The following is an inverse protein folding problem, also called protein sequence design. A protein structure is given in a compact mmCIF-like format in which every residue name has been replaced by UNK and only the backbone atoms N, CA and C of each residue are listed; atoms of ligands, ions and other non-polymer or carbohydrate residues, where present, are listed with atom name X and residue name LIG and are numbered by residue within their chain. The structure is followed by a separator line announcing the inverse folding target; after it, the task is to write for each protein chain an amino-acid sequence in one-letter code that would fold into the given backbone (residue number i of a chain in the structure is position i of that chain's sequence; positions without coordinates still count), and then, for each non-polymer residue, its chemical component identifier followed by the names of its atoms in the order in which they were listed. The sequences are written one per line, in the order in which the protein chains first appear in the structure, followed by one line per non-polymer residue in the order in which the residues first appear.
data_IF_309497874804
#
_entry.id   IF_309497874804
#
_cell.length_a   1.000
_cell.length_b   1.000
_cell.length_c   1.000
_cell.angle_alpha   90.00
_cell.angle_beta   90.00
_cell.angle_gamma   90.00
#
_symmetry.space_group_name_H-M   'P 1'
#
loop_
_entity.id
_entity.type
_entity.pdbx_description
1 polymer ?
#
# COMPACT_ATOMS: atom_id res chain seq x y z
N UNK A 1 8.15 -4.69 -8.76
CA UNK A 1 7.24 -3.36 -8.80
C UNK A 1 7.63 -2.66 -7.82
N UNK A 2 8.35 -1.85 -8.73
CA UNK A 2 9.18 -0.76 -7.40
C UNK A 2 8.94 0.69 -7.38
N UNK A 3 7.65 0.48 -6.99
CA UNK A 3 6.87 1.76 -6.18
C UNK A 3 7.02 2.21 -4.84
N UNK A 4 7.17 3.89 -4.35
CA UNK A 4 7.61 4.05 -3.01
C UNK A 4 5.88 3.65 -2.66
N UNK A 5 6.54 3.13 -1.18
CA UNK A 5 5.48 2.47 -0.55
C UNK A 5 5.55 2.69 0.93
N UNK A 6 4.54 3.03 1.77
CA UNK A 6 4.83 3.22 3.22
C UNK A 6 4.38 2.57 3.64
N UNK A 7 4.99 1.59 4.69
CA UNK A 7 4.06 0.64 5.54
C UNK A 7 3.95 1.12 7.17
N UNK A 8 3.17 1.09 7.53
CA UNK A 8 2.37 1.53 9.19
C UNK A 8 1.86 0.16 9.56
N UNK A 9 2.49 0.30 11.36
CA UNK A 9 1.82 -0.90 12.19
C UNK A 9 0.91 -0.05 12.83
N UNK A 10 -0.24 -0.58 13.29
CA UNK A 10 -1.44 -0.34 14.34
C UNK A 10 -1.85 -1.39 14.82
N UNK A 11 -2.42 -1.24 16.58
CA UNK A 11 -2.11 -2.42 17.10
C UNK A 11 -4.36 -1.85 17.31
N UNK A 12 -4.63 -1.25 17.28
CA UNK A 12 -6.33 -0.56 17.31
C UNK A 12 -6.43 -0.40 18.59
N UNK A 13 -7.44 0.24 18.84
CA UNK A 13 -7.71 1.01 20.15
C UNK A 13 -7.34 0.08 21.63
N UNK A 14 -7.54 -1.24 21.50
CA UNK A 14 -7.40 -2.58 22.57
C UNK A 14 -6.09 -2.94 22.60
N UNK A 15 -4.77 -2.43 21.58
CA UNK A 15 -3.76 -3.33 21.61
C UNK A 15 -3.39 -4.50 21.41
N UNK A 16 -5.28 -4.79 20.91
CA UNK A 16 -4.75 -6.73 20.31
C UNK A 16 -5.33 -6.65 18.92
N UNK A 17 -5.46 -5.58 18.20
CA UNK A 17 -6.16 -5.74 16.89
C UNK A 17 -5.05 -5.40 16.19
N UNK A 18 -3.82 -5.75 15.57
CA UNK A 18 -2.53 -5.64 15.09
C UNK A 18 -3.17 -5.57 13.55
N UNK A 19 -2.71 -4.69 12.83
CA UNK A 19 -3.08 -4.42 11.44
C UNK A 19 -2.03 -3.38 10.51
N UNK A 20 -1.79 -3.59 9.50
CA UNK A 20 -1.09 -2.60 8.90
C UNK A 20 -1.80 -1.89 7.93
N UNK A 21 -0.81 -0.36 7.89
CA UNK A 21 -1.93 0.41 6.61
C UNK A 21 -0.86 0.40 5.66
N UNK A 22 -0.78 0.61 4.71
CA UNK A 22 0.41 0.79 3.24
C UNK A 22 -0.22 2.26 2.57
N UNK A 23 0.84 2.95 2.43
CA UNK A 23 0.52 3.83 1.28
C UNK A 23 1.42 3.71 0.21
N UNK A 24 0.70 3.44 -1.25
CA UNK A 24 1.39 3.04 -2.48
C UNK A 24 1.30 4.65 -2.90
N UNK A 25 2.32 4.47 -3.77
CA UNK A 25 2.41 5.92 -4.80
C UNK A 25 1.93 4.70 -6.32
N UNK A 26 0.84 5.16 -7.05
CA UNK A 26 0.45 4.89 -7.93
C UNK A 26 1.03 4.73 -9.35
N UNK A 27 1.42 4.40 -10.00
CA UNK A 27 1.67 3.62 -11.23
C UNK A 27 0.94 3.73 -12.36
N UNK A 28 1.23 4.88 -13.16
CA UNK A 28 0.24 5.18 -13.75
C UNK A 28 -1.41 5.85 -13.64
N UNK A 29 -2.45 5.42 -14.02
CA UNK A 29 -3.66 5.51 -14.10
C UNK A 29 -3.91 5.17 -12.33
N UNK A 30 -4.34 6.18 -11.37
CA UNK A 30 -4.49 5.35 -10.22
C UNK A 30 -5.45 4.55 -9.46
N UNK A 31 -6.57 4.53 -10.65
CA UNK A 31 -7.92 3.26 -10.21
C UNK A 31 -7.33 2.02 -10.85
N UNK A 32 -6.99 2.23 -11.94
CA UNK A 32 -6.04 0.41 -12.57
C UNK A 32 -4.92 -0.10 -11.47
N UNK A 33 -4.15 1.21 -11.07
CA UNK A 33 -3.01 0.38 -10.27
C UNK A 33 -3.71 0.13 -8.80
N UNK A 34 -4.85 0.67 -8.42
CA UNK A 34 -5.39 -0.05 -7.12
C UNK A 34 -5.94 -1.46 -7.44
N UNK A 35 -6.72 -1.02 -8.66
CA UNK A 35 -7.37 -3.00 -9.24
C UNK A 35 -5.91 -3.94 -9.48
N UNK A 36 -4.76 -3.50 -10.11
CA UNK A 36 -3.55 -4.52 -9.99
C UNK A 36 -3.33 -4.36 -8.63
N UNK A 37 -3.26 -3.70 -7.38
CA UNK A 37 -3.09 -3.93 -5.83
C UNK A 37 -3.73 -4.93 -5.31
N UNK A 38 -4.95 -4.39 -5.16
CA UNK A 38 -6.27 -5.67 -5.17
C UNK A 38 -6.25 -7.39 -5.58
N UNK A 39 -6.07 -7.11 -6.72
CA UNK A 39 -5.68 -8.31 -7.33
C UNK A 39 -4.27 -9.40 -7.10
N UNK A 40 -3.64 -8.72 -6.44
CA UNK A 40 -1.92 -9.21 -6.13
C UNK A 40 -2.45 -9.75 -4.63
N UNK A 41 -3.04 -8.54 -3.79
CA UNK A 41 -3.37 -8.67 -2.52
C UNK A 41 -4.62 -10.23 -2.66
N UNK A 42 -4.98 -10.57 -3.01
CA UNK A 42 -5.72 -11.24 -3.47
C UNK A 42 -5.76 -13.12 -3.60
N UNK A 43 -4.54 -12.89 -4.11
CA UNK A 43 -3.48 -14.53 -4.27
C UNK A 43 -2.79 -14.64 -3.10
N UNK A 44 -2.80 -13.26 -2.03
CA UNK A 44 -2.03 -13.81 -0.93
C UNK A 44 -2.92 -14.22 0.43
N UNK A 45 -3.68 -13.45 0.42
CA UNK A 45 -4.93 -13.25 1.64
C UNK A 45 -6.17 -13.41 0.95
N UNK A 46 -6.24 -14.58 0.94
CA UNK A 46 -7.97 -14.87 0.28
C UNK A 46 -8.85 -15.48 1.36
N UNK A 47 -8.43 -15.80 2.46
CA UNK A 47 -9.63 -15.95 3.65
C UNK A 47 -9.52 -14.04 3.92
N UNK A 48 -8.21 -13.30 4.18
CA UNK A 48 -8.50 -11.97 4.91
C UNK A 48 -9.27 -10.43 3.94
N UNK A 49 -9.20 -11.09 2.37
CA UNK A 49 -9.69 -9.67 1.91
C UNK A 49 -11.03 -9.16 2.00
N UNK A 50 -11.91 -10.04 3.20
CA UNK A 50 -12.64 -9.03 3.37
C UNK A 50 -12.63 -8.58 4.87
N UNK A 51 -11.67 -8.45 5.26
CA UNK A 51 -11.00 -7.38 6.39
C UNK A 51 -9.99 -7.11 5.45
N UNK A 52 -9.70 -6.47 4.65
CA UNK A 52 -8.55 -5.87 3.62
C UNK A 52 -9.53 -4.83 3.06
N UNK A 53 -9.22 -3.02 2.80
CA UNK A 53 -10.04 -2.39 2.56
C UNK A 53 -8.62 -1.51 1.52
N UNK A 54 -9.29 -1.29 0.09
CA UNK A 54 -8.43 -0.19 -0.80
C UNK A 54 -9.20 0.77 -1.37
N UNK A 55 -8.56 1.93 -0.96
CA UNK A 55 -8.89 3.12 -1.51
C UNK A 55 -7.59 3.75 -1.77
N UNK A 56 -8.60 4.92 -2.64
CA UNK A 56 -7.76 6.24 -3.08
C UNK A 56 -7.76 7.45 -2.21
N UNK A 57 -6.30 7.90 -1.65
CA UNK A 57 -5.84 8.78 -1.00
C UNK A 57 -6.65 9.95 -1.60
N UNK A 58 -7.76 10.39 -1.05
CA UNK A 58 -8.09 12.05 -1.40
C UNK A 58 -7.94 13.01 -0.65
N UNK A 59 -7.71 13.10 0.64
CA UNK A 59 -6.60 13.68 1.31
C UNK A 59 -5.46 13.80 2.02
N UNK A 60 -4.19 13.66 1.08
CA UNK A 60 -3.32 12.85 1.97
C UNK A 60 -2.22 13.57 2.97
N UNK A 61 -3.33 14.80 3.19
CA UNK A 61 -2.40 15.36 4.89
C UNK A 61 -3.33 14.42 6.01
N UNK A 62 -4.30 14.20 5.82
CA UNK A 62 -5.37 13.89 6.52
C UNK A 62 -5.02 12.32 6.53
N UNK A 63 -4.75 11.25 5.63
CA UNK A 63 -4.47 9.87 5.11
C UNK A 63 -3.08 9.86 6.13
N UNK A 64 -2.00 10.77 5.68
CA UNK A 64 -0.85 10.69 6.79
C UNK A 64 -0.98 10.44 7.88
N UNK A 65 -1.31 11.75 8.48
CA UNK A 65 -1.73 11.74 10.15
C UNK A 65 -2.58 10.59 10.63
N UNK A 66 -3.44 10.10 9.47
CA UNK A 66 -3.82 8.76 10.56
C UNK A 66 -3.06 7.58 10.61
N UNK A 67 -2.26 7.67 9.73
CA UNK A 67 -0.93 6.11 9.52
C UNK A 67 -0.07 6.27 10.86
N UNK A 68 -0.05 7.57 11.59
CA UNK A 68 0.71 7.88 12.41
C UNK A 68 0.13 8.12 13.80
N UNK A 69 -1.29 8.11 13.71
CA UNK A 69 -2.03 8.16 14.94
C UNK A 69 -1.68 7.15 16.23
N UNK A 70 -1.19 6.12 15.85
CA UNK A 70 -0.73 5.39 17.14
C UNK A 70 0.76 5.82 18.05
N UNK A 71 1.17 7.04 17.26
CA UNK A 71 2.60 6.91 17.37
C UNK A 71 2.85 7.12 19.04
N UNK A 72 2.21 7.72 19.52
CA UNK A 72 2.38 8.19 21.21
C UNK A 72 2.30 6.28 21.98
N UNK A 73 1.91 5.43 21.10
CA UNK A 73 1.53 4.04 21.78
C UNK A 73 3.32 3.33 21.67
N UNK A 74 3.03 3.45 20.28
CA UNK A 74 4.27 2.21 19.38
C UNK A 74 5.63 3.24 19.03
N UNK A 75 5.64 4.47 19.30
CA UNK A 75 6.71 5.25 19.01
C UNK A 75 7.58 5.22 17.65
N UNK A 76 8.58 4.76 17.29
CA UNK A 76 9.04 4.29 15.69
C UNK A 76 8.38 3.11 15.31
N UNK A 77 8.40 1.90 15.88
CA UNK A 77 7.59 0.96 15.63
C UNK A 77 6.41 1.01 14.79
N UNK A 78 5.96 2.35 14.59
CA UNK A 78 4.69 2.52 13.91
C UNK A 78 5.14 2.39 12.56
N UNK A 79 6.45 2.94 11.94
CA UNK A 79 6.69 2.75 10.98
C UNK A 79 7.28 1.72 10.46
N UNK A 80 7.28 1.05 9.35
CA UNK A 80 7.98 0.05 9.14
C UNK A 80 8.87 0.12 8.02
N UNK A 81 10.18 0.21 8.17
CA UNK A 81 11.47 0.74 7.38
C UNK A 81 11.45 -0.29 6.39
N UNK A 82 11.38 -1.98 7.24
CA UNK A 82 11.94 -2.72 6.79
C UNK A 82 10.87 -2.95 5.04
N UNK A 83 9.82 -3.03 5.14
CA UNK A 83 8.84 -3.01 4.51
C UNK A 83 8.36 -1.88 3.30
N UNK A 84 8.66 -0.99 3.92
CA UNK A 84 8.74 0.00 2.99
C UNK A 84 10.46 0.53 2.10
N UNK A 85 9.57 0.98 1.06
CA UNK A 85 10.62 1.93 0.24
C UNK A 85 10.34 2.77 -0.28
N UNK A 86 10.68 3.93 0.11
CA UNK A 86 10.74 5.21 0.14
C UNK A 86 11.41 6.21 -0.85
N UNK A 87 12.34 5.57 -1.64
CA UNK A 87 12.94 5.53 -2.97
C UNK A 87 12.27 6.20 -4.29
N UNK A 88 11.55 7.36 -4.53
CA UNK A 88 11.27 7.76 -5.69
C UNK A 88 11.87 6.49 -6.53
N UNK A 89 10.69 6.61 -7.91
CA UNK A 89 11.60 5.75 -9.17
C UNK A 89 12.24 6.73 -9.81
N UNK A 90 13.54 6.25 -11.16
CA UNK A 90 14.17 6.94 -11.37
C UNK A 90 12.77 6.77 -13.06
N UNK A 91 13.03 7.34 -13.86
CA UNK A 91 12.39 7.76 -15.17
C UNK A 91 12.50 6.48 -16.07
N UNK A 92 13.87 6.05 -16.14
CA UNK A 92 13.77 4.19 -16.29
C UNK A 92 12.74 3.31 -15.94
N UNK A 93 12.61 3.09 -13.93
CA UNK A 93 12.18 2.40 -13.57
C UNK A 93 10.67 2.95 -13.96
N UNK A 94 10.16 4.31 -14.06
CA UNK A 94 8.71 4.41 -14.32
C UNK A 94 8.67 3.84 -15.47
N UNK A 95 8.61 3.85 -16.64
CA UNK A 95 8.75 2.75 -17.58
C UNK A 95 8.47 1.32 -17.59
N UNK A 96 9.37 1.00 -16.79
CA UNK A 96 9.49 -0.65 -16.51
C UNK A 96 7.90 -0.91 -15.67
N UNK A 97 7.75 0.10 -14.42
CA UNK A 97 6.89 -0.21 -13.17
C UNK A 97 5.50 -0.24 -14.45
N UNK A 98 5.62 0.53 -15.49
CA UNK A 98 4.43 0.74 -16.32
C UNK A 98 3.83 -0.50 -17.24
N UNK A 99 4.94 -1.18 -17.75
CA UNK A 99 5.18 -2.31 -18.94
C UNK A 99 4.37 -3.23 -17.67
N UNK A 100 5.04 -3.42 -16.46
CA UNK A 100 4.74 -4.62 -15.43
C UNK A 100 3.11 -4.48 -14.89
N UNK A 101 2.69 -2.96 -14.67
CA UNK A 101 1.23 -2.77 -14.21
C UNK A 101 0.46 -3.19 -15.31
N UNK A 102 0.63 -2.96 -17.05
CA UNK A 102 -0.26 -3.46 -18.00
C UNK A 102 -0.25 -5.01 -17.86
N UNK A 103 0.87 -5.72 -17.62
CA UNK A 103 1.46 -7.30 -17.39
C UNK A 103 0.38 -7.40 -16.49
N UNK A 104 0.32 -7.41 -15.61
CA UNK A 104 -0.40 -7.49 -14.00
C UNK A 104 -1.77 -7.47 -14.20
N UNK A 105 -2.52 -6.30 -14.96
CA UNK A 105 -3.60 -6.49 -15.11
C UNK A 105 -4.17 -7.15 -15.97
N UNK A 106 -3.45 -7.54 -17.40
CA UNK A 106 -3.76 -8.82 -18.23
C UNK A 106 -4.16 -10.21 -17.68
N UNK A 107 -3.49 -10.14 -16.18
CA UNK A 107 -3.32 -11.41 -15.88
C UNK A 107 -4.48 -11.46 -15.12
N UNK A 108 -4.36 -10.73 -14.36
CA UNK A 108 -5.83 -9.99 -13.53
C UNK A 108 -7.66 -10.39 -14.16
N UNK A 109 -7.04 -10.00 -15.34
CA UNK A 109 -8.60 -9.66 -16.03
C UNK A 109 -8.44 -10.91 -17.05
N UNK A 110 -7.52 -11.55 -17.60
CA UNK A 110 -7.43 -12.36 -18.18
C UNK A 110 -7.59 -13.66 -18.11
#
# INVERSE_FOLDING_TARGET
LRCQRFVFLHKGTSGQNTHFHMLLDAVGDTYTFLQVVRGIWSGFAETDLANSRFEVARNTAATGTYCVHEWSKLGGMTFCARLSHTIPPTGTEKGKNLQRVRRLLKAIDG
#
